data_IF_624996344108
#
_entry.id   IF_624996344108
#
_cell.length_a   1.000
_cell.length_b   1.000
_cell.length_c   1.000
_cell.angle_alpha   90.00
_cell.angle_beta   90.00
_cell.angle_gamma   90.00
#
_symmetry.space_group_name_H-M   'P 1'
#
loop_
_entity.id
_entity.type
_entity.pdbx_description
1 polymer ?
#
# COMPACT_ATOMS: atom_id res chain seq x y z
N UNK A 1 -7.59 -8.32 14.58
CA UNK A 1 -6.89 -9.27 12.98
C UNK A 1 -6.83 -8.24 11.85
N UNK A 2 -6.04 -8.64 10.99
CA UNK A 2 -5.80 -7.93 9.86
C UNK A 2 -6.49 -8.93 8.71
N UNK A 3 -7.53 -8.50 7.81
CA UNK A 3 -8.50 -9.08 7.12
C UNK A 3 -8.36 -8.40 5.41
N UNK A 4 -8.58 -9.33 5.01
CA UNK A 4 -8.89 -8.59 3.31
C UNK A 4 -9.88 -7.90 3.08
N UNK A 5 -9.91 -6.54 2.72
CA UNK A 5 -11.18 -5.60 2.83
C UNK A 5 -11.63 -5.95 1.54
N UNK A 6 -11.60 -6.95 0.60
CA UNK A 6 -12.19 -6.98 -0.79
C UNK A 6 -13.52 -8.36 -0.07
N UNK A 7 -12.63 -9.61 0.54
CA UNK A 7 -13.47 -10.53 0.65
C UNK A 7 -13.80 -11.20 1.91
N UNK A 8 -12.91 -10.51 3.27
CA UNK A 8 -12.86 -10.71 4.58
C UNK A 8 -12.31 -11.64 4.73
N UNK A 9 -11.41 -12.74 4.02
CA UNK A 9 -10.86 -13.43 4.59
C UNK A 9 -9.20 -13.50 5.25
N UNK A 10 -8.94 -13.77 5.93
CA UNK A 10 -7.56 -13.82 6.55
C UNK A 10 -6.34 -14.43 6.53
N UNK A 11 -6.59 -15.00 5.30
CA UNK A 11 -5.36 -15.55 4.62
C UNK A 11 -4.59 -14.63 4.22
N UNK A 12 -4.00 -14.10 4.32
CA UNK A 12 -3.14 -12.90 4.31
C UNK A 12 -1.57 -13.08 3.90
N UNK A 13 -0.69 -13.23 3.72
CA UNK A 13 0.69 -12.53 3.20
C UNK A 13 1.43 -11.52 3.07
N UNK A 14 2.60 -11.57 3.71
CA UNK A 14 3.34 -10.22 3.60
C UNK A 14 4.27 -10.30 1.85
N UNK A 15 3.96 -9.05 1.47
CA UNK A 15 4.17 -9.07 0.05
C UNK A 15 5.04 -7.93 -0.52
N UNK A 16 6.14 -8.02 0.17
CA UNK A 16 6.76 -6.66 0.21
C UNK A 16 6.65 -5.13 0.85
N UNK A 17 7.48 -4.01 0.40
CA UNK A 17 7.34 -2.62 0.61
C UNK A 17 6.73 -2.21 -0.20
N UNK A 18 5.64 -1.19 -0.23
CA UNK A 18 5.16 -0.03 -0.78
C UNK A 18 6.40 1.12 -1.32
N UNK A 19 6.38 2.05 -2.24
CA UNK A 19 8.20 2.92 -2.34
C UNK A 19 7.68 3.73 -1.08
N UNK A 20 6.90 4.06 -0.01
CA UNK A 20 6.60 5.05 1.41
C UNK A 20 6.94 3.93 2.56
N UNK A 21 7.77 2.53 2.04
CA UNK A 21 8.59 1.65 2.98
C UNK A 21 7.15 0.91 4.17
N UNK A 22 5.68 1.44 3.55
CA UNK A 22 5.18 0.32 4.28
C UNK A 22 4.53 -0.62 3.87
N UNK A 23 4.44 -1.78 4.83
CA UNK A 23 3.98 -3.24 4.52
C UNK A 23 2.92 -3.35 3.65
N UNK A 24 2.87 -4.19 2.23
CA UNK A 24 2.24 -4.77 1.27
C UNK A 24 1.54 -6.12 1.83
N UNK A 25 0.65 -6.19 1.90
CA UNK A 25 0.19 -7.41 1.91
C UNK A 25 -1.33 -8.26 0.76
N UNK A 26 -0.55 -9.29 0.77
CA UNK A 26 -1.35 -10.33 -0.74
C UNK A 26 -2.87 -10.95 0.39
N UNK A 27 -3.69 -10.81 -0.39
CA UNK A 27 -4.96 -11.77 -0.10
C UNK A 27 -4.59 -12.97 -0.68
N UNK A 28 -4.23 -14.30 -0.32
CA UNK A 28 -4.03 -15.26 -0.83
C UNK A 28 -5.36 -16.04 -1.37
N UNK A 29 -6.67 -15.59 -0.80
CA UNK A 29 -7.97 -16.15 -1.20
C UNK A 29 -8.52 -15.15 -2.50
N UNK A 30 -8.36 -14.29 -2.35
CA UNK A 30 -8.71 -13.54 -3.59
C UNK A 30 -7.96 -12.22 -4.50
N UNK A 31 -6.26 -12.45 -4.08
CA UNK A 31 -5.45 -12.00 -5.08
C UNK A 31 -5.55 -10.57 -4.54
N UNK A 32 -6.12 -10.01 -3.97
CA UNK A 32 -6.21 -8.50 -3.32
C UNK A 32 -4.98 -8.03 -2.84
N UNK A 33 -3.93 -6.93 -3.63
CA UNK A 33 -3.16 -6.80 -2.61
C UNK A 33 -3.36 -5.28 -2.09
N UNK A 34 -3.17 -4.69 -0.67
CA UNK A 34 -3.12 -3.49 -0.04
C UNK A 34 -2.30 -3.09 1.29
N UNK A 35 -2.55 -2.26 1.68
CA UNK A 35 -1.38 -1.69 2.73
C UNK A 35 -2.66 -1.40 4.05
N UNK A 36 -1.78 -1.32 4.79
CA UNK A 36 -2.85 -1.39 6.20
C UNK A 36 -2.45 0.12 6.73
N UNK A 37 -3.73 0.97 6.51
CA UNK A 37 -3.98 2.60 6.90
C UNK A 37 -3.04 3.10 5.40
N UNK A 38 -3.56 3.30 4.54
CA UNK A 38 -3.09 3.94 3.32
C UNK A 38 -2.71 5.60 3.73
N UNK A 39 -1.46 5.83 3.46
CA UNK A 39 -0.87 7.15 3.74
C UNK A 39 -0.72 7.43 2.28
N UNK A 40 -1.34 8.68 1.66
CA UNK A 40 -0.60 9.52 0.82
C UNK A 40 0.54 10.77 0.87
N UNK A 41 1.35 9.91 0.40
CA UNK A 41 2.39 11.24 0.78
C UNK A 41 2.11 12.36 -0.64
N UNK A 42 1.40 13.30 -0.41
CA UNK A 42 1.45 14.19 -1.19
C UNK A 42 2.52 15.28 -1.33
N UNK A 43 2.78 15.14 -2.75
CA UNK A 43 4.51 15.77 -3.20
C UNK A 43 3.73 17.18 -3.54
N UNK A 44 4.61 18.12 -2.51
CA UNK A 44 3.76 19.37 -2.59
C UNK A 44 4.11 20.01 -3.69
N UNK A 45 3.86 21.30 -4.32
CA UNK A 45 4.03 21.88 -5.44
C UNK A 45 5.27 22.49 -5.97
N UNK A 46 6.14 22.72 -4.60
CA UNK A 46 7.37 23.30 -4.78
C UNK A 46 8.23 22.42 -5.21
N UNK A 47 8.21 20.45 -4.35
CA UNK A 47 9.22 19.68 -4.61
C UNK A 47 8.91 19.44 -5.99
N UNK A 48 7.96 19.68 -6.83
CA UNK A 48 7.70 19.36 -8.21
C UNK A 48 8.14 20.36 -9.33
N UNK A 49 8.45 21.54 -8.79
CA UNK A 49 8.94 22.31 -9.64
C UNK A 49 10.77 22.30 -9.42
N UNK A 50 11.48 21.41 -8.59
CA UNK A 50 12.46 21.06 -8.37
C UNK A 50 13.15 19.96 -9.58
N UNK A 51 11.49 19.11 -10.20
CA UNK A 51 12.37 18.47 -10.97
C UNK A 51 12.24 19.13 -12.58
N UNK A 52 12.12 19.97 -13.11
CA UNK A 52 11.86 20.97 -14.26
C UNK A 52 12.86 21.51 -14.45
N UNK A 53 14.26 21.54 -13.47
CA UNK A 53 15.06 22.28 -13.81
C UNK A 53 16.99 21.69 -14.38
#
# INVERSE_FOLDING_TARGET
MLTCPRCGSDHLVKNGRIHNGKQNHKCRACGRQFVQNPQQKLISPETKELINK
#
